data_IF_369938484147
#
_entry.id   IF_369938484147
#
_cell.length_a   1.000
_cell.length_b   1.000
_cell.length_c   1.000
_cell.angle_alpha   90.00
_cell.angle_beta   90.00
_cell.angle_gamma   90.00
#
_symmetry.space_group_name_H-M   'P 1'
#
loop_
_entity.id
_entity.type
_entity.pdbx_description
1 polymer ?
#
# COMPACT_ATOMS: atom_id res chain seq x y z
N UNK A 1 14.88 14.18 -2.04
CA UNK A 1 13.99 13.64 -1.46
C UNK A 1 12.98 14.32 -1.39
N UNK A 2 11.69 13.97 -1.18
CA UNK A 2 10.70 14.87 -0.93
C UNK A 2 10.17 15.09 0.61
N UNK A 3 11.47 15.93 1.18
CA UNK A 3 11.11 15.32 2.64
C UNK A 3 9.99 16.36 3.01
N UNK A 4 9.83 18.07 2.45
CA UNK A 4 8.40 18.78 2.82
C UNK A 4 7.16 17.94 2.58
N UNK A 5 7.09 17.23 1.45
CA UNK A 5 5.92 16.30 1.74
C UNK A 5 5.68 15.13 2.69
N UNK A 6 6.79 14.61 2.90
CA UNK A 6 6.94 13.57 4.27
C UNK A 6 6.70 14.21 5.47
N UNK A 7 7.14 15.08 5.75
CA UNK A 7 7.15 15.91 7.22
C UNK A 7 5.52 16.25 6.86
N UNK A 8 4.76 16.98 5.85
CA UNK A 8 3.32 16.96 6.08
C UNK A 8 2.47 16.17 6.33
N UNK A 9 2.88 14.69 5.84
CA UNK A 9 2.29 13.45 5.85
C UNK A 9 2.60 13.05 7.56
N UNK A 10 3.70 13.15 7.81
CA UNK A 10 3.96 12.81 9.71
C UNK A 10 3.36 13.87 10.48
N UNK A 11 3.45 14.84 10.33
CA UNK A 11 3.01 16.22 11.10
C UNK A 11 1.70 16.16 11.34
N UNK A 12 0.76 15.82 10.21
CA UNK A 12 -0.59 15.63 9.85
C UNK A 12 -0.68 14.03 11.15
N UNK A 13 -0.34 13.37 10.98
CA UNK A 13 -0.32 12.63 11.88
C UNK A 13 -0.41 12.55 13.24
N UNK A 14 0.56 13.40 13.44
CA UNK A 14 0.79 13.57 15.04
C UNK A 14 -0.11 14.79 15.31
N UNK A 15 -0.43 15.58 14.54
CA UNK A 15 -0.99 16.77 15.05
C UNK A 15 -3.12 15.89 15.19
N UNK A 16 -2.96 14.85 15.07
CA UNK A 16 -4.18 13.88 14.46
C UNK A 16 -4.49 12.98 15.90
N UNK A 17 -3.11 12.91 16.58
CA UNK A 17 -3.30 11.78 17.29
C UNK A 17 -3.28 10.14 17.13
N UNK A 18 -2.76 10.28 15.65
CA UNK A 18 -3.13 8.85 14.87
C UNK A 18 -1.92 8.00 15.24
N UNK A 19 -1.89 6.91 16.19
CA UNK A 19 -0.74 5.85 16.31
C UNK A 19 -0.51 4.99 14.75
N UNK A 20 1.13 5.21 14.49
CA UNK A 20 1.17 5.05 13.16
C UNK A 20 2.90 4.96 12.54
N UNK A 21 3.40 3.66 11.81
CA UNK A 21 4.53 3.18 11.75
C UNK A 21 4.35 3.98 10.44
N UNK A 22 5.61 5.23 10.02
CA UNK A 22 5.54 5.36 8.78
C UNK A 22 6.80 5.59 7.97
N UNK A 23 6.76 4.49 6.91
CA UNK A 23 7.89 3.57 6.33
C UNK A 23 8.21 4.35 5.38
N UNK A 24 9.61 4.97 5.17
CA UNK A 24 10.27 5.79 3.90
C UNK A 24 11.21 5.06 3.22
N UNK A 25 11.03 3.92 2.32
CA UNK A 25 11.80 3.35 1.45
C UNK A 25 12.49 4.35 0.56
N UNK A 26 13.54 3.96 -0.14
CA UNK A 26 14.45 4.73 -0.87
C UNK A 26 14.70 3.85 -2.32
N UNK A 27 14.35 3.90 -3.36
CA UNK A 27 14.54 3.41 -4.15
C UNK A 27 15.85 3.58 -4.48
N UNK A 28 16.81 2.24 -4.64
CA UNK A 28 17.74 2.03 -4.58
C UNK A 28 18.90 2.34 -6.12
N UNK A 29 18.42 2.12 -6.95
CA UNK A 29 18.46 2.23 -8.46
C UNK A 29 17.24 2.76 -9.45
N UNK A 30 17.76 4.11 -9.44
CA UNK A 30 16.70 5.09 -10.25
C UNK A 30 16.47 4.84 -11.29
N UNK A 31 17.23 3.73 -12.40
CA UNK A 31 17.19 3.18 -13.51
C UNK A 31 16.15 1.95 -13.61
N UNK A 32 15.90 1.50 -12.66
CA UNK A 32 14.75 0.39 -12.75
C UNK A 32 14.01 0.61 -11.90
N UNK A 33 13.70 1.89 -11.26
CA UNK A 33 13.00 2.36 -10.32
C UNK A 33 12.24 1.34 -9.70
N UNK A 34 11.27 1.74 -8.97
CA UNK A 34 10.62 0.91 -8.07
C UNK A 34 9.99 -0.45 -8.32
N UNK A 35 9.72 -0.95 -9.64
CA UNK A 35 9.43 -2.13 -10.43
C UNK A 35 10.15 -3.53 -10.18
N UNK A 36 11.78 -3.33 -9.79
CA UNK A 36 12.35 -4.24 -9.58
C UNK A 36 12.87 -4.28 -7.82
N UNK A 37 11.97 -3.39 -7.38
CA UNK A 37 12.14 -3.94 -5.13
C UNK A 37 10.52 -3.78 -4.99
N UNK A 38 9.25 -3.85 -5.67
CA UNK A 38 8.38 -4.26 -4.98
C UNK A 38 7.77 -4.79 -4.71
N UNK A 39 8.21 -6.35 -4.78
CA UNK A 39 8.08 -7.50 -3.62
C UNK A 39 8.73 -7.03 -2.43
N UNK A 40 10.01 -6.19 -2.78
CA UNK A 40 10.77 -5.99 -1.28
C UNK A 40 9.99 -5.72 -0.35
N UNK A 41 9.35 -3.86 -0.79
CA UNK A 41 8.95 -3.02 -0.31
C UNK A 41 7.62 -3.99 0.50
N UNK A 42 6.99 -4.34 -0.46
CA UNK A 42 5.54 -5.41 0.07
C UNK A 42 6.27 -6.40 1.32
N UNK A 43 6.90 -7.25 1.37
CA UNK A 43 7.60 -8.22 2.45
C UNK A 43 7.91 -7.35 3.53
N UNK A 44 8.63 -6.06 3.55
CA UNK A 44 9.41 -5.17 4.35
C UNK A 44 7.67 -4.81 5.23
N UNK A 45 6.31 -4.16 4.18
CA UNK A 45 5.27 -3.40 4.80
C UNK A 45 5.04 -4.91 5.74
N UNK A 46 5.03 -6.01 4.98
CA UNK A 46 4.07 -7.32 5.92
C UNK A 46 5.27 -7.91 7.06
N UNK A 47 6.28 -7.47 7.14
CA UNK A 47 6.85 -7.68 8.28
C UNK A 47 6.90 -6.69 9.62
N UNK A 48 6.33 -5.53 9.02
CA UNK A 48 6.51 -4.07 10.03
C UNK A 48 4.76 -4.91 10.25
N UNK A 49 3.97 -5.01 9.78
CA UNK A 49 2.67 -4.86 9.72
C UNK A 49 2.77 -6.08 11.15
N UNK A 50 3.38 -7.33 11.00
CA UNK A 50 3.21 -8.06 11.66
C UNK A 50 3.89 -7.93 13.33
N UNK A 51 4.89 -7.64 13.38
CA UNK A 51 6.31 -7.20 14.45
C UNK A 51 5.08 -6.21 15.22
N UNK A 52 4.67 -4.93 14.58
CA UNK A 52 4.05 -4.11 15.68
C UNK A 52 2.73 -4.01 15.52
N UNK A 53 2.18 -5.47 15.21
CA UNK A 53 0.69 -5.47 15.38
C UNK A 53 0.21 -4.01 14.54
N UNK A 54 0.01 -4.20 13.63
CA UNK A 54 -0.67 -3.19 12.72
C UNK A 54 -2.34 -3.80 12.10
N UNK A 55 -2.76 -2.73 12.19
CA UNK A 55 -4.07 -2.82 11.78
C UNK A 55 -4.32 -3.02 10.26
N UNK A 56 -4.11 -3.85 9.43
CA UNK A 56 -3.78 -4.23 8.00
C UNK A 56 -5.28 -3.45 7.23
N UNK A 57 -6.04 -3.26 7.78
CA UNK A 57 -7.34 -2.56 7.45
C UNK A 57 -6.79 -0.76 6.81
N UNK A 58 -5.87 -0.67 7.64
CA UNK A 58 -5.77 1.19 7.19
C UNK A 58 -3.85 0.75 6.91
N UNK A 59 -3.52 0.28 6.02
CA UNK A 59 -2.55 0.66 4.93
C UNK A 59 -2.47 1.40 4.01
N UNK A 60 -1.55 2.90 4.26
CA UNK A 60 -2.38 3.98 3.04
C UNK A 60 -0.50 3.88 2.40
N UNK A 61 -0.73 4.35 1.19
CA UNK A 61 0.78 4.58 0.14
C UNK A 61 0.15 6.02 -0.63
N UNK A 62 2.02 6.83 -0.02
CA UNK A 62 2.23 8.03 -0.67
C UNK A 62 3.01 7.92 -1.66
N UNK A 63 3.01 8.88 -2.78
CA UNK A 63 4.39 9.44 -3.32
C UNK A 63 3.99 10.26 -4.62
N UNK A 64 5.43 11.05 -4.53
CA UNK A 64 5.62 11.95 -5.37
C UNK A 64 6.23 12.03 -6.69
N UNK A 65 6.29 12.36 -8.07
CA UNK A 65 6.88 12.18 -9.24
C UNK A 65 7.18 10.33 -9.05
N UNK A 66 8.72 9.95 -9.26
CA UNK A 66 8.81 8.80 -9.06
C UNK A 66 8.31 7.83 -8.13
N UNK A 67 8.33 8.65 -6.18
CA UNK A 67 7.42 7.81 -5.81
C UNK A 67 5.96 7.88 -6.20
N UNK A 68 5.35 8.41 -6.69
CA UNK A 68 3.80 8.22 -7.30
C UNK A 68 4.09 7.30 -8.21
N UNK A 69 5.06 7.09 -8.97
CA UNK A 69 5.11 6.11 -10.33
C UNK A 69 4.75 4.82 -9.18
N UNK A 70 5.61 4.85 -8.34
CA UNK A 70 6.00 3.61 -7.31
C UNK A 70 4.91 3.18 -6.71
N UNK A 71 4.15 4.51 -6.23
CA UNK A 71 2.39 4.15 -5.86
C UNK A 71 2.02 3.26 -6.62
N UNK A 72 1.37 3.97 -8.01
CA UNK A 72 1.11 3.12 -9.37
C UNK A 72 1.28 1.96 -9.74
N UNK A 73 2.85 1.57 -9.71
CA UNK A 73 3.38 0.23 -9.51
C UNK A 73 2.99 -0.75 -8.07
N UNK A 74 3.18 -0.54 -7.28
CA UNK A 74 2.43 -0.61 -5.94
C UNK A 74 1.09 -1.41 -5.88
N UNK A 75 -0.07 -0.71 -6.62
CA UNK A 75 -1.76 -0.61 -6.85
C UNK A 75 -1.81 -1.74 -7.69
N UNK A 76 -0.84 -1.62 -8.87
CA UNK A 76 -1.19 -2.13 -9.89
C UNK A 76 -0.42 -4.03 -10.29
N UNK A 77 0.44 -3.74 -8.65
CA UNK A 77 1.49 -5.30 -8.20
C UNK A 77 0.52 -6.13 -7.28
N UNK A 78 -0.16 -5.27 -6.16
CA UNK A 78 -1.06 -6.15 -5.61
C UNK A 78 -2.27 -4.98 -5.36
N UNK A 79 -3.41 -5.93 -6.02
CA UNK A 79 -4.62 -5.24 -5.90
C UNK A 79 -5.54 -5.36 -4.64
N UNK A 80 -5.82 -4.45 -3.87
CA UNK A 80 -6.54 -4.25 -3.03
C UNK A 80 -5.75 -4.57 -1.71
N UNK A 81 -4.13 -4.14 -1.66
CA UNK A 81 -3.55 -4.22 -0.36
C UNK A 81 -3.57 -3.15 0.51
N UNK A 82 -3.20 -2.01 -0.84
CA UNK A 82 -4.12 -0.53 0.09
C UNK A 82 -5.19 -0.39 0.59
N UNK A 83 -5.23 0.68 1.67
CA UNK A 83 -6.53 1.20 1.88
C UNK A 83 -7.14 2.58 1.21
N UNK A 84 -5.71 3.09 1.27
CA UNK A 84 -6.54 4.62 0.20
C UNK A 84 -4.63 4.79 -0.58
N UNK A 85 -4.78 5.59 -1.41
CA UNK A 85 -3.40 5.85 -2.04
C UNK A 85 -3.83 7.03 -2.50
N UNK A 86 -2.05 8.11 -2.43
CA UNK A 86 -2.08 9.27 -3.21
C UNK A 86 -0.99 9.93 -3.91
N UNK A 87 -1.12 8.97 -5.40
CA UNK A 87 -0.36 9.30 -5.84
C UNK A 87 -0.22 10.74 -7.01
N UNK A 88 1.24 11.83 -6.67
CA UNK A 88 0.85 13.03 -7.37
C UNK A 88 2.10 12.96 -7.87
N UNK A 89 1.78 13.74 -9.07
CA UNK A 89 3.02 14.38 -10.55
C UNK A 89 3.33 13.09 -10.70
N UNK A 90 2.83 12.14 -10.81
CA UNK A 90 3.09 10.51 -11.24
C UNK A 90 1.88 10.06 -12.61
N UNK A 91 2.71 9.67 -13.47
CA UNK A 91 2.21 9.02 -15.02
C UNK A 91 1.97 7.29 -14.41
N UNK A 92 0.48 6.91 -14.84
CA UNK A 92 0.16 5.52 -14.49
C UNK A 92 0.45 4.76 -15.94
N UNK A 93 1.13 5.75 -16.63
CA UNK A 93 1.02 4.51 -18.10
C UNK A 93 1.32 3.16 -18.24
N UNK A 94 0.82 2.06 -18.39
CA UNK A 94 1.70 0.88 -18.63
C UNK A 94 0.19 0.22 -17.73
N UNK A 95 -0.40 0.62 -16.67
CA UNK A 95 -0.67 0.12 -15.44
C UNK A 95 -2.34 -0.09 -16.12
N UNK A 96 -2.89 -1.42 -15.80
CA UNK A 96 -4.33 -2.07 -16.01
C UNK A 96 -5.12 -1.42 -14.84
N UNK A 97 -6.08 -1.00 -15.20
CA UNK A 97 -6.93 -0.32 -14.48
C UNK A 97 -7.94 -0.97 -13.27
N UNK A 98 -8.10 -2.32 -14.10
CA UNK A 98 -8.70 -3.66 -12.76
C UNK A 98 -7.64 -4.12 -11.85
N UNK A 99 -6.46 -3.65 -12.28
CA UNK A 99 -5.63 -4.35 -11.18
C UNK A 99 -5.21 -3.10 -10.33
N UNK A 100 -5.89 -1.87 -10.11
CA UNK A 100 -5.53 -1.24 -9.38
C UNK A 100 -6.74 -0.26 -8.89
N UNK A 101 -8.44 -0.86 -9.63
CA UNK A 101 -9.20 0.12 -9.11
C UNK A 101 -10.11 -1.26 -7.79
N UNK A 102 -8.95 -1.56 -7.25
CA UNK A 102 -9.85 -2.00 -5.43
C UNK A 102 -9.23 -1.07 -4.54
N UNK A 103 -8.67 0.01 -4.41
CA UNK A 103 -7.84 1.42 -3.98
C UNK A 103 -8.50 2.32 -4.14
N UNK A 104 -9.17 3.23 -2.91
CA UNK A 104 -9.87 4.58 -3.02
C UNK A 104 -8.21 5.50 -3.27
N UNK A 105 -8.23 6.49 -3.81
CA UNK A 105 -7.33 7.63 -4.61
C UNK A 105 -7.09 8.64 -4.36
N UNK A 106 -6.81 9.61 -4.19
CA UNK A 106 -6.24 10.65 -4.47
C UNK A 106 -5.45 10.99 -5.09
N UNK A 107 -5.16 12.01 -6.73
CA UNK A 107 -4.20 11.95 -7.45
C UNK A 107 -4.58 13.07 -7.91
N UNK A 108 -3.26 14.08 -7.82
CA UNK A 108 -2.71 15.64 -7.72
C UNK A 108 -2.01 15.53 -9.05
N UNK A 109 -2.14 16.25 -9.78
CA UNK A 109 -1.08 17.01 -10.86
C UNK A 109 -1.49 18.45 -11.07
N UNK A 110 -0.10 19.52 -10.80
CA UNK A 110 -0.11 20.87 -11.69
C UNK A 110 0.29 21.00 -12.73
N UNK A 111 -1.10 22.07 -13.13
CA UNK A 111 -0.73 22.81 -14.39
C UNK A 111 0.21 23.12 -14.98
N UNK A 112 1.37 23.79 -14.33
CA UNK A 112 2.30 24.36 -14.77
C UNK A 112 3.74 23.27 -14.82
N UNK A 113 3.09 21.88 -14.11
CA UNK A 113 4.16 20.68 -14.33
C UNK A 113 4.88 20.33 -16.05
N UNK A 114 5.79 20.54 -16.02
CA UNK A 114 6.51 20.57 -17.47
C UNK A 114 7.08 19.12 -17.49
N UNK A 115 7.57 18.38 -16.88
CA UNK A 115 7.53 16.93 -16.23
C UNK A 115 6.00 15.92 -16.89
N UNK A 116 5.32 16.21 -16.18
CA UNK A 116 3.93 15.79 -16.28
C UNK A 116 3.09 17.15 -16.80
N UNK A 117 3.52 17.12 -18.33
CA UNK A 117 2.66 18.15 -19.25
C UNK A 117 1.46 17.81 -20.10
N UNK A 118 0.77 18.21 -20.69
CA UNK A 118 -0.74 18.45 -20.80
C UNK A 118 -0.72 16.76 -21.18
N UNK A 119 -0.08 16.31 -22.26
CA UNK A 119 0.05 14.91 -22.47
C UNK A 119 -0.06 13.81 -22.01
N UNK A 120 0.92 13.92 -20.80
CA UNK A 120 1.24 12.95 -19.51
C UNK A 120 -0.38 12.87 -19.18
N UNK A 121 -0.84 14.45 -18.28
CA UNK A 121 -2.02 14.32 -17.85
C UNK A 121 -3.12 13.82 -18.46
N UNK A 122 -2.85 14.43 -19.80
CA UNK A 122 -4.37 13.24 -20.44
C UNK A 122 -4.31 12.01 -20.30
N UNK A 123 -3.14 11.09 -20.03
CA UNK A 123 -3.11 9.79 -19.94
C UNK A 123 -3.71 9.42 -18.56
N UNK A 124 -3.35 10.79 -17.44
CA UNK A 124 -3.37 10.20 -16.26
C UNK A 124 -4.73 10.12 -16.27
N UNK A 125 -5.69 11.30 -16.62
CA UNK A 125 -7.15 11.62 -16.90
C UNK A 125 -7.99 10.82 -17.65
N UNK A 126 -7.52 10.19 -18.72
CA UNK A 126 -7.92 9.06 -18.94
C UNK A 126 -8.24 7.53 -18.40
N UNK A 127 -7.37 6.94 -17.56
CA UNK A 127 -6.79 6.50 -16.70
C UNK A 127 -7.66 6.40 -15.66
N UNK A 128 -8.00 7.39 -14.90
CA UNK A 128 -8.52 7.91 -13.86
C UNK A 128 -10.15 7.64 -14.36
N UNK A 129 -10.82 7.76 -15.07
CA UNK A 129 -11.57 8.00 -15.89
C UNK A 129 -12.44 6.09 -16.22
N UNK A 130 -11.32 5.50 -16.48
CA UNK A 130 -10.99 3.93 -16.69
C UNK A 130 -11.56 3.12 -14.80
N UNK A 131 -10.99 3.80 -13.65
CA UNK A 131 -10.72 3.40 -12.92
C UNK A 131 -12.14 4.13 -12.03
N UNK A 132 -12.90 4.90 -12.21
CA UNK A 132 -14.36 5.55 -12.06
C UNK A 132 -15.33 4.74 -12.87
N UNK A 133 -15.17 4.42 -13.80
CA UNK A 133 -16.13 3.33 -14.30
C UNK A 133 -16.03 1.90 -13.82
N UNK A 134 -15.37 1.42 -13.27
CA UNK A 134 -15.23 0.40 -12.73
C UNK A 134 -15.64 0.89 -11.43
N UNK A 135 -15.93 1.75 -10.90
CA UNK A 135 -16.53 1.86 -9.47
C UNK A 135 -15.68 2.20 -8.30
N UNK A 136 -14.53 2.03 -8.71
CA UNK A 136 -13.64 2.99 -7.92
C UNK A 136 -13.47 4.35 -7.46
N UNK A 137 -13.10 4.46 -6.14
CA UNK A 137 -13.85 5.54 -5.43
C UNK A 137 -12.44 6.65 -5.58
N UNK A 138 -11.94 7.33 -6.88
CA UNK A 138 -10.98 7.90 -7.14
C UNK A 138 -11.09 10.02 -7.16
N UNK A 139 -10.46 10.62 -6.61
CA UNK A 139 -10.19 11.85 -6.63
C UNK A 139 -9.33 12.30 -7.79
N UNK A 140 -9.27 12.99 -8.78
CA UNK A 140 -8.33 13.90 -9.51
C UNK A 140 -8.03 15.19 -9.90
N UNK A 141 -7.42 15.55 -9.13
CA UNK A 141 -7.32 17.32 -9.10
C UNK A 141 -6.28 18.00 -10.02
N UNK A 142 -6.50 18.80 -10.60
CA UNK A 142 -5.53 20.02 -11.44
C UNK A 142 -5.22 21.02 -10.47
N UNK A 143 -4.04 21.54 -10.50
CA UNK A 143 -4.11 22.57 -9.45
C UNK A 143 -3.07 23.73 -10.28
N UNK A 144 -3.72 24.98 -10.68
CA UNK A 144 -3.21 26.20 -11.09
C UNK A 144 -1.79 26.56 -10.66
N UNK A 145 -1.06 27.00 -11.51
CA UNK A 145 0.37 27.50 -11.23
C UNK A 145 1.07 26.62 -10.95
N UNK A 146 0.83 25.30 -10.27
CA UNK A 146 1.45 24.53 -9.71
C UNK A 146 3.11 23.74 -10.54
N UNK A 147 4.05 23.99 -10.63
CA UNK A 147 5.15 23.29 -11.12
C UNK A 147 5.24 21.60 -10.40
N UNK A 148 6.34 21.17 -10.86
CA UNK A 148 6.17 19.67 -10.64
C UNK A 148 6.95 19.11 -9.27
N UNK A 149 7.56 20.45 -8.90
CA UNK A 149 8.33 20.57 -7.48
C UNK A 149 7.19 20.34 -6.60
N UNK A 150 6.10 21.80 -6.94
CA UNK A 150 4.96 22.31 -6.55
C UNK A 150 4.26 21.18 -5.95
N UNK A 151 4.09 20.31 -6.70
CA UNK A 151 3.05 19.29 -6.82
C UNK A 151 3.31 18.07 -5.79
N UNK A 152 4.23 17.72 -5.94
CA UNK A 152 5.26 16.78 -4.93
C UNK A 152 5.67 17.60 -3.75
N UNK A 153 5.26 18.67 -3.65
CA UNK A 153 5.90 19.43 -2.20
C UNK A 153 3.62 19.62 -1.60
N UNK A 154 3.54 20.16 -1.86
CA UNK A 154 2.48 20.83 -1.42
C UNK A 154 0.87 20.09 -1.49
N UNK A 155 1.28 18.70 -2.22
CA UNK A 155 -0.24 17.79 -2.69
C UNK A 155 -0.83 17.38 -1.28
N UNK A 156 -0.15 17.52 -0.03
CA UNK A 156 -0.76 16.75 1.47
C UNK A 156 -1.04 17.72 1.93
N UNK A 157 -2.04 18.03 2.10
CA UNK A 157 -3.00 18.93 2.57
C UNK A 157 -3.61 18.45 3.68
N UNK A 158 -4.31 19.03 4.33
CA UNK A 158 -5.41 18.16 5.87
C UNK A 158 -6.26 17.87 5.08
N UNK A 159 -6.84 18.05 4.36
CA UNK A 159 -7.94 18.05 3.73
C UNK A 159 -8.32 17.00 2.72
N UNK A 160 -6.92 16.84 2.05
CA UNK A 160 -6.93 15.73 1.05
C UNK A 160 -6.42 14.24 1.88
N UNK A 161 -5.81 14.63 3.03
CA UNK A 161 -5.17 13.44 4.03
C UNK A 161 -6.56 12.79 4.74
N UNK A 162 -7.20 13.62 5.08
CA UNK A 162 -8.62 13.36 6.02
C UNK A 162 -9.55 12.41 4.90
N UNK A 163 -9.49 12.89 3.45
CA UNK A 163 -10.08 11.75 2.43
C UNK A 163 -9.50 10.52 2.10
N UNK A 164 -7.98 10.43 1.85
CA UNK A 164 -7.56 9.03 1.91
C UNK A 164 -7.34 8.82 3.56
N UNK A 165 -7.49 8.46 4.70
CA UNK A 165 -7.19 7.94 5.79
C UNK A 165 -8.69 7.98 6.17
N UNK A 166 -9.92 8.73 5.63
CA UNK A 166 -10.76 8.23 5.98
C UNK A 166 -11.63 6.81 5.40
N UNK A 167 -10.78 6.05 4.64
CA UNK A 167 -11.01 4.92 3.68
C UNK A 167 -10.41 3.88 4.74
N UNK A 168 -10.86 2.61 4.56
CA UNK A 168 -10.48 1.55 5.16
C UNK A 168 -10.93 0.30 4.76
N UNK A 169 -9.57 -0.79 4.25
CA UNK A 169 -10.17 -1.91 3.78
C UNK A 169 -11.16 -2.74 4.86
N UNK A 170 -12.89 -3.72 3.89
CA UNK A 170 -13.04 -4.63 4.75
C UNK A 170 -11.87 -5.48 4.84
N UNK A 171 -12.09 -6.03 6.19
CA UNK A 171 -11.31 -7.08 6.34
C UNK A 171 -11.27 -8.08 5.60
N UNK A 172 -10.11 -8.67 5.15
CA UNK A 172 -10.42 -9.94 4.04
C UNK A 172 -11.20 -10.89 5.29
N UNK A 173 -12.22 -11.31 4.46
CA UNK A 173 -12.84 -12.57 5.21
C UNK A 173 -11.97 -13.81 5.30
N UNK A 174 -10.57 -14.03 5.20
CA UNK A 174 -9.84 -15.08 5.09
C UNK A 174 -9.42 -15.49 6.56
N UNK A 175 -9.86 -15.27 7.64
CA UNK A 175 -10.11 -15.92 8.90
C UNK A 175 -11.19 -15.61 9.75
N UNK A 176 -12.04 -16.21 9.36
CA UNK A 176 -13.06 -17.07 9.73
C UNK A 176 -12.62 -16.53 11.60
N UNK A 177 -13.31 -15.52 12.44
CA UNK A 177 -12.72 -15.61 13.66
C UNK A 177 -13.63 -16.90 14.44
N UNK A 178 -13.50 -18.41 14.60
CA UNK A 178 -13.66 -18.86 15.10
C UNK A 178 -13.91 -18.63 16.52
N UNK A 179 -15.16 -18.60 16.77
CA UNK A 179 -15.68 -18.05 18.28
C UNK A 179 -15.28 -18.98 19.12
N UNK A 180 -14.85 -18.78 20.35
CA UNK A 180 -14.50 -19.84 21.28
C UNK A 180 -15.49 -21.38 21.40
N UNK A 181 -17.19 -21.13 21.02
CA UNK A 181 -17.97 -21.83 20.71
C UNK A 181 -18.28 -22.93 19.95
N UNK A 182 -17.34 -22.86 18.57
CA UNK A 182 -16.95 -24.09 17.66
C UNK A 182 -16.39 -25.13 18.35
N UNK A 183 -16.50 -26.46 18.30
CA UNK A 183 -15.64 -27.37 18.85
C UNK A 183 -15.17 -27.67 17.56
N UNK A 184 -13.60 -27.47 18.34
CA UNK A 184 -12.15 -27.59 17.37
C UNK A 184 -11.90 -28.99 17.01
N UNK A 185 -12.27 -29.53 16.20
CA UNK A 185 -12.15 -30.91 15.57
C UNK A 185 -10.58 -30.83 15.64
N UNK A 186 -10.07 -31.13 17.01
CA UNK A 186 -8.21 -30.99 16.51
C UNK A 186 -7.41 -31.56 15.43
N UNK A 187 -7.51 -30.75 14.39
CA UNK A 187 -5.95 -31.04 13.20
C UNK A 187 -5.70 -31.29 14.06
N UNK A 188 -4.71 -32.93 13.66
CA UNK A 188 -3.31 -33.51 14.18
C UNK A 188 -2.56 -33.71 13.32
N UNK A 189 -2.42 -32.46 12.17
CA UNK A 189 -1.52 -32.26 11.19
C UNK A 189 -0.53 -31.25 11.55
N UNK A 190 0.70 -31.69 11.49
CA UNK A 190 1.74 -30.73 11.37
C UNK A 190 1.77 -29.63 9.97
N UNK A 191 2.06 -28.92 9.98
CA UNK A 191 2.36 -27.40 9.14
C UNK A 191 3.44 -26.85 9.30
N UNK A 192 4.26 -26.84 8.06
CA UNK A 192 5.47 -25.39 7.66
C UNK A 192 4.66 -24.33 8.02
N UNK A 193 5.09 -23.06 8.06
CA UNK A 193 5.19 -21.54 8.36
C UNK A 193 4.32 -21.17 6.67
N UNK A 194 4.72 -21.72 5.95
CA UNK A 194 4.00 -21.49 4.59
C UNK A 194 2.54 -22.38 4.22
N UNK A 195 2.28 -22.97 5.18
CA UNK A 195 0.91 -24.05 5.07
C UNK A 195 0.89 -25.57 4.82
N UNK A 196 2.57 -25.93 4.40
CA UNK A 196 2.02 -27.30 3.93
C UNK A 196 2.21 -28.25 4.86
N UNK A 197 1.26 -29.44 4.63
CA UNK A 197 1.32 -30.25 5.80
C UNK A 197 2.08 -31.00 5.97
N UNK A 198 2.68 -31.37 6.68
CA UNK A 198 3.82 -32.44 6.90
C UNK A 198 3.53 -33.67 8.20
N UNK A 199 3.89 -35.03 8.08
CA UNK A 199 3.37 -35.97 9.02
C UNK A 199 4.64 -35.29 10.20
N UNK A 200 5.70 -35.41 10.62
CA UNK A 200 6.44 -34.76 11.50
C UNK A 200 7.08 -34.00 11.14
N UNK A 201 7.52 -32.73 11.90
CA UNK A 201 9.28 -31.99 11.40
C UNK A 201 10.11 -32.64 12.00
N UNK A 202 10.93 -32.75 10.63
CA UNK A 202 12.55 -33.29 10.74
C UNK A 202 13.66 -32.56 10.79
N UNK A 203 13.26 -31.17 11.02
CA UNK A 203 14.18 -29.90 10.61
C UNK A 203 14.10 -29.25 11.87
N UNK A 204 15.45 -28.79 12.61
CA UNK A 204 14.49 -27.46 13.76
C UNK A 204 14.10 -26.43 12.50
N UNK A 205 13.06 -25.74 13.47
CA UNK A 205 12.30 -24.46 12.90
C UNK A 205 11.45 -24.47 13.44
N UNK A 206 10.22 -23.48 13.09
CA UNK A 206 8.74 -23.64 13.67
C UNK A 206 7.96 -24.12 12.86
N UNK A 207 7.09 -24.44 13.36
CA UNK A 207 5.51 -25.14 12.86
C UNK A 207 4.54 -24.66 13.21
N UNK A 208 3.71 -25.41 12.59
CA UNK A 208 1.79 -25.38 13.62
C UNK A 208 1.13 -26.39 13.82
N UNK A 209 0.88 -26.56 15.03
CA UNK A 209 0.32 -28.11 14.98
C UNK A 209 -0.73 -27.83 16.25
N UNK A 210 -2.15 -28.32 15.65
CA UNK A 210 -3.06 -28.15 16.82
C UNK A 210 -3.17 -26.60 16.90
N UNK A 211 -3.19 -25.99 15.52
CA UNK A 211 -3.69 -24.42 16.21
C UNK A 211 -2.92 -23.77 16.83
N UNK A 212 -1.61 -24.45 17.38
CA UNK A 212 -0.04 -23.53 18.26
C UNK A 212 1.08 -23.17 17.60
N UNK A 213 1.76 -22.57 17.85
CA UNK A 213 3.22 -22.61 17.21
C UNK A 213 4.13 -23.70 18.56
N UNK A 214 5.31 -24.23 17.40
CA UNK A 214 6.14 -25.18 18.28
C UNK A 214 7.36 -25.05 17.83
N UNK A 215 8.54 -24.88 18.64
CA UNK A 215 10.07 -24.20 17.95
C UNK A 215 10.30 -25.75 18.31
N UNK A 216 10.80 -26.24 17.23
CA UNK A 216 11.62 -27.76 17.02
C UNK A 216 12.81 -27.37 17.16
N UNK A 217 13.78 -27.55 18.29
CA UNK A 217 15.13 -27.29 18.14
C UNK A 217 15.81 -28.96 17.68
N UNK A 218 17.10 -28.32 17.41
CA UNK A 218 17.61 -30.17 17.10
C UNK A 218 18.52 -30.54 18.14
N UNK A 219 18.06 -32.11 17.96
CA UNK A 219 18.69 -32.53 18.89
C UNK A 219 20.52 -32.64 18.95
#
# INVERSE_FOLDING_TARGET
>A
MNEPGIDSIANYLVNHGVPSVFIVPQCPDRNKGWGGIAMNVKALLDFTAHVESIDTTRIYIFGGSMGGTGTWKMLSTFPGYFSGAMPCAANPKGMVAENVAKTPMYNVMGLADKIMNADVRAIAEDFINQLKALGDDVQYETVEGWSHETTCIQSYTAARLDWVFSHRKTPSAGITTVTADSPINPDTNWYTLQGQIISQPTTPGIYSHQGKKILVTGR
#
